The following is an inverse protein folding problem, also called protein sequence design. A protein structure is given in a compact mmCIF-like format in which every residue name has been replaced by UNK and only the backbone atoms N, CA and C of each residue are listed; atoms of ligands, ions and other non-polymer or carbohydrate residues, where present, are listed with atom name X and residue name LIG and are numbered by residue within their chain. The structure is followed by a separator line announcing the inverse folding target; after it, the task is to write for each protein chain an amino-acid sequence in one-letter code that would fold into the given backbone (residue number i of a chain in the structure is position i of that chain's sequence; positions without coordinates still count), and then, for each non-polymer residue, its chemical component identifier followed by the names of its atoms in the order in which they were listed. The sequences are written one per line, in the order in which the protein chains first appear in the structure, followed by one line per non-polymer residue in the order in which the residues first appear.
data_IF_811142253140
#
_entry.id   IF_811142253140
#
_cell.length_a   1.000
_cell.length_b   1.000
_cell.length_c   1.000
_cell.angle_alpha   90.00
_cell.angle_beta   90.00
_cell.angle_gamma   90.00
#
_symmetry.space_group_name_H-M   'P 1'
#
loop_
_entity.id
_entity.type
_entity.pdbx_description
1 polymer ?
#
# COMPACT_ATOMS: atom_id res chain seq x y z
N UNK A 1 -39.60 31.58 -2.22
CA UNK A 1 -38.88 30.98 -2.04
C UNK A 1 -38.55 29.69 -2.34
N UNK A 2 -37.41 29.54 -3.28
CA UNK A 2 -36.78 28.37 -3.49
C UNK A 2 -36.56 27.17 -2.81
N UNK A 3 -36.95 26.15 -3.35
CA UNK A 3 -37.11 24.28 -2.55
C UNK A 3 -36.68 23.49 -4.18
N UNK A 4 -35.38 23.88 -4.45
CA UNK A 4 -34.99 23.06 -5.34
C UNK A 4 -34.19 21.77 -4.85
N UNK A 5 -35.02 20.96 -5.13
CA UNK A 5 -34.55 19.06 -5.08
C UNK A 5 -33.69 19.28 -6.56
N UNK A 6 -32.04 18.66 -6.02
CA UNK A 6 -31.51 19.05 -7.02
C UNK A 6 -31.00 17.53 -7.55
N UNK A 7 -31.97 17.03 -8.38
CA UNK A 7 -31.62 16.39 -9.36
C UNK A 7 -30.52 16.05 -10.07
N UNK A 8 -29.12 16.11 -10.16
CA UNK A 8 -27.70 16.05 -10.77
C UNK A 8 -26.63 15.74 -9.29
N UNK A 9 -25.61 14.96 -9.76
CA UNK A 9 -25.41 14.39 -10.69
C UNK A 9 -25.42 12.66 -10.08
N UNK A 10 -25.45 11.83 -10.81
CA UNK A 10 -25.35 10.22 -11.24
C UNK A 10 -23.70 10.53 -11.27
N UNK A 11 -23.31 10.30 -10.12
CA UNK A 11 -21.74 9.80 -10.36
C UNK A 11 -21.33 8.73 -9.22
N UNK A 12 -22.00 7.41 -9.15
CA UNK A 12 -22.25 6.02 -8.72
C UNK A 12 -20.80 6.01 -9.99
N UNK A 13 -19.67 6.47 -9.02
CA UNK A 13 -18.22 5.24 -9.01
C UNK A 13 -17.86 5.77 -7.79
N UNK A 14 -18.73 4.18 -6.95
CA UNK A 14 -17.39 3.96 -5.97
C UNK A 14 -16.04 3.48 -6.77
N UNK A 15 -15.28 4.49 -6.83
CA UNK A 15 -13.91 3.95 -7.30
C UNK A 15 -12.82 4.39 -5.29
N UNK A 16 -13.57 3.35 -5.04
CA UNK A 16 -12.55 2.77 -4.22
C UNK A 16 -11.22 2.51 -4.92
N UNK A 17 -10.33 3.13 -5.89
CA UNK A 17 -9.39 3.05 -6.02
C UNK A 17 -8.41 2.65 -4.71
N UNK A 18 -8.44 0.81 -4.73
CA UNK A 18 -7.94 0.29 -3.99
C UNK A 18 -6.33 0.80 -4.25
N UNK A 19 -5.64 1.31 -3.53
CA UNK A 19 -3.88 2.21 -4.03
C UNK A 19 -3.36 0.54 -3.90
N UNK A 20 -2.83 0.48 -5.51
CA UNK A 20 -2.28 -0.68 -5.63
C UNK A 20 -0.59 -0.34 -5.67
N UNK A 21 0.08 -0.70 -5.36
CA UNK A 21 1.59 -0.40 -5.08
C UNK A 21 2.09 -1.31 -6.35
N UNK A 22 2.66 -0.32 -7.25
CA UNK A 22 3.52 -0.66 -8.61
C UNK A 22 4.85 -0.93 -8.26
N UNK A 23 5.33 -2.31 -9.04
CA UNK A 23 6.93 -2.11 -9.47
C UNK A 23 7.22 -2.44 -11.20
N UNK A 24 7.85 -1.22 -11.86
CA UNK A 24 8.54 -1.86 -12.67
C UNK A 24 9.58 -2.67 -13.06
N UNK A 25 10.00 -3.24 -14.16
CA UNK A 25 10.85 -4.03 -14.40
C UNK A 25 11.92 -2.98 -15.39
N UNK A 26 13.52 -3.47 -15.88
CA UNK A 26 14.69 -2.61 -16.38
C UNK A 26 13.61 -2.78 -18.25
N UNK A 27 12.57 -3.62 -18.27
CA UNK A 27 12.12 -3.89 -19.63
C UNK A 27 10.68 -2.85 -19.65
N UNK A 28 10.38 -2.50 -19.02
CA UNK A 28 9.23 -1.40 -18.87
C UNK A 28 8.00 -2.66 -18.16
N UNK A 29 8.25 -3.55 -17.66
CA UNK A 29 6.95 -4.30 -17.50
C UNK A 29 6.73 -4.24 -15.98
N UNK A 30 5.32 -3.71 -15.79
CA UNK A 30 4.80 -3.39 -14.73
C UNK A 30 4.13 -4.55 -13.80
N UNK A 31 4.54 -4.65 -12.50
CA UNK A 31 3.86 -5.60 -12.04
C UNK A 31 3.15 -5.48 -10.36
N UNK A 32 2.19 -5.78 -10.52
CA UNK A 32 1.48 -5.44 -9.20
C UNK A 32 2.15 -6.19 -8.10
N UNK A 33 2.61 -5.49 -6.68
CA UNK A 33 3.15 -6.29 -5.44
C UNK A 33 1.74 -6.55 -4.42
N UNK A 34 1.91 -7.82 -4.40
CA UNK A 34 1.21 -8.32 -2.80
C UNK A 34 1.84 -8.81 -2.15
N UNK A 35 1.70 -9.11 -0.94
CA UNK A 35 2.24 -10.00 0.25
C UNK A 35 2.02 -11.37 -0.25
N UNK A 36 0.48 -12.09 -0.10
CA UNK A 36 0.10 -13.17 -0.08
C UNK A 36 -0.13 -13.59 -1.75
N UNK A 37 -0.28 -14.72 -2.14
CA UNK A 37 -0.77 -15.15 -3.73
C UNK A 37 -2.22 -15.38 -3.27
N UNK A 38 -3.06 -14.46 -4.24
CA UNK A 38 -4.24 -14.08 -3.95
C UNK A 38 -5.42 -15.47 -4.44
N UNK A 39 -6.61 -15.81 -3.87
CA UNK A 39 -7.05 -16.71 -4.33
C UNK A 39 -7.91 -16.18 -5.72
N UNK A 40 -7.95 -15.14 -6.04
CA UNK A 40 -7.97 -14.60 -7.61
C UNK A 40 -7.32 -13.84 -8.12
N UNK A 41 -7.09 -13.66 -9.35
CA UNK A 41 -6.20 -12.65 -9.93
C UNK A 41 -7.20 -12.44 -10.96
N UNK A 42 -6.78 -10.92 -11.85
CA UNK A 42 -6.87 -10.07 -13.02
C UNK A 42 -6.33 -10.74 -13.87
N UNK A 43 -6.83 -11.54 -14.88
CA UNK A 43 -6.77 -12.30 -16.35
C UNK A 43 -5.75 -11.41 -17.49
N UNK A 44 -4.25 -11.60 -17.09
CA UNK A 44 -3.03 -11.45 -18.05
C UNK A 44 -2.50 -10.05 -17.24
N UNK A 45 -2.80 -9.76 -16.12
CA UNK A 45 -2.16 -9.06 -15.18
C UNK A 45 -0.90 -9.73 -14.31
N UNK A 46 0.07 -8.81 -14.38
CA UNK A 46 1.66 -9.29 -13.87
C UNK A 46 1.41 -9.43 -12.11
N UNK A 47 1.89 -10.05 -11.59
CA UNK A 47 2.01 -9.69 -9.72
C UNK A 47 3.87 -9.96 -9.44
N UNK A 48 3.67 -9.53 -8.73
CA UNK A 48 5.44 -9.24 -7.54
C UNK A 48 4.98 -9.83 -6.52
N UNK A 49 5.15 -11.25 -6.51
CA UNK A 49 4.55 -11.86 -5.11
C UNK A 49 5.59 -12.26 -4.19
N UNK A 50 6.74 -11.47 -3.07
CA UNK A 50 7.63 -11.62 -3.00
C UNK A 50 8.46 -11.65 -3.67
N UNK A 51 9.86 -11.71 -4.13
CA UNK A 51 10.90 -11.69 -5.04
C UNK A 51 10.54 -12.44 -6.20
N UNK A 52 8.91 -13.18 -6.74
CA UNK A 52 9.02 -14.22 -7.43
C UNK A 52 8.47 -13.15 -8.59
N UNK A 53 8.08 -13.35 -9.50
CA UNK A 53 7.54 -13.20 -10.97
C UNK A 53 6.50 -13.99 -11.16
N UNK A 54 5.13 -12.87 -10.79
CA UNK A 54 4.14 -13.81 -11.66
C UNK A 54 2.92 -13.48 -12.80
N UNK A 55 2.24 -14.11 -13.02
CA UNK A 55 1.19 -13.80 -14.04
C UNK A 55 0.41 -14.03 -14.19
N UNK A 56 -0.96 -14.12 -14.12
CA UNK A 56 -2.22 -14.63 -13.55
C UNK A 56 -2.60 -15.49 -15.63
N UNK A 57 -2.82 -16.19 -14.88
CA UNK A 57 -3.82 -17.66 -16.44
C UNK A 57 -5.39 -16.68 -16.64
N UNK A 58 -5.65 -16.50 -17.90
CA UNK A 58 -6.65 -16.11 -18.16
C UNK A 58 -8.18 -16.54 -17.92
N UNK A 59 -7.90 -17.68 -16.75
CA UNK A 59 -9.55 -18.15 -15.90
C UNK A 59 -9.38 -17.10 -14.63
N UNK A 60 -8.23 -16.50 -14.28
CA UNK A 60 -8.53 -15.28 -12.94
C UNK A 60 -8.46 -16.39 -11.72
N UNK A 61 -7.72 -17.32 -11.79
CA UNK A 61 -7.49 -18.60 -10.72
C UNK A 61 -6.07 -18.35 -9.95
N UNK A 62 -5.40 -18.93 -11.74
CA UNK A 62 -3.84 -19.51 -11.24
C UNK A 62 -2.95 -18.59 -11.73
N UNK A 63 -1.85 -18.26 -10.85
CA UNK A 63 -0.83 -17.18 -10.63
C UNK A 63 0.54 -18.12 -11.46
N UNK A 64 0.91 -18.18 -12.57
CA UNK A 64 2.19 -19.00 -12.83
C UNK A 64 3.45 -18.13 -12.13
N UNK A 65 4.24 -18.83 -11.46
CA UNK A 65 5.46 -17.87 -10.36
C UNK A 65 6.80 -18.17 -11.12
N UNK A 66 7.42 -17.54 -11.44
CA UNK A 66 8.77 -17.88 -10.76
C UNK A 66 9.37 -18.54 -8.96
N UNK A 67 10.32 -19.20 -8.83
CA UNK A 67 10.92 -20.11 -8.24
C UNK A 67 11.60 -19.46 -7.53
N UNK A 68 12.36 -18.75 -7.67
CA UNK A 68 13.41 -17.84 -7.01
C UNK A 68 13.47 -18.20 -5.20
N UNK A 69 14.65 -18.08 -4.69
CA UNK A 69 15.13 -18.57 -3.35
C UNK A 69 14.87 -17.18 -2.99
N UNK A 70 13.58 -16.64 -2.23
CA UNK A 70 13.60 -14.89 -1.98
C UNK A 70 14.88 -14.94 -0.93
N UNK A 71 15.62 -13.75 -0.61
CA UNK A 71 16.07 -13.40 0.41
C UNK A 71 14.99 -13.28 1.85
N UNK A 72 15.39 -14.08 2.81
CA UNK A 72 14.40 -13.84 4.09
C UNK A 72 14.34 -12.52 4.10
N UNK A 73 13.21 -12.26 3.88
CA UNK A 73 12.06 -10.81 4.23
C UNK A 73 13.30 -10.70 5.89
N UNK A 74 13.79 -9.54 5.97
CA UNK A 74 14.05 -9.26 8.01
C UNK A 74 12.69 -9.71 8.50
N UNK A 75 12.55 -10.69 9.02
CA UNK A 75 11.50 -11.46 9.64
C UNK A 75 11.00 -10.41 10.36
N UNK A 76 9.71 -10.68 10.47
CA UNK A 76 8.61 -9.67 11.65
C UNK A 76 9.10 -9.72 12.48
N UNK A 77 10.38 -9.26 13.59
CA UNK A 77 10.66 -8.37 14.43
C UNK A 77 9.05 -7.60 14.38
N UNK A 78 8.77 -7.66 15.74
CA UNK A 78 7.63 -6.47 16.08
C UNK A 78 8.39 -5.26 16.19
N UNK A 79 8.76 -4.65 14.74
CA UNK A 79 9.37 -3.77 14.48
C UNK A 79 8.16 -2.27 14.19
N UNK A 80 7.82 -1.81 15.05
CA UNK A 80 6.52 -0.68 15.33
C UNK A 80 6.96 -0.42 13.60
N UNK A 81 5.79 -0.42 13.39
CA UNK A 81 5.99 0.39 11.70
C UNK A 81 4.00 0.91 11.52
N UNK A 82 4.08 2.26 11.15
CA UNK A 82 3.23 2.82 10.85
C UNK A 82 2.85 3.84 9.13
N UNK A 83 2.00 3.66 9.18
CA UNK A 83 1.71 4.62 7.59
C UNK A 83 2.32 5.63 7.19
N UNK A 84 3.27 5.86 6.48
CA UNK A 84 3.88 7.16 6.18
C UNK A 84 3.18 8.40 6.20
N UNK A 85 3.88 9.40 7.35
CA UNK A 85 2.61 10.54 7.49
C UNK A 85 3.73 11.79 7.09
N UNK A 86 2.65 12.88 6.52
CA UNK A 86 3.68 14.26 6.30
C UNK A 86 2.91 15.60 6.96
N UNK A 87 3.84 16.29 7.08
CA UNK A 87 3.24 17.76 7.77
C UNK A 87 2.03 18.08 7.65
N UNK A 88 0.84 17.81 8.23
CA UNK A 88 -0.36 18.38 8.07
C UNK A 88 -1.31 17.70 8.56
N UNK A 89 -1.45 16.13 8.22
CA UNK A 89 -1.78 14.84 8.11
C UNK A 89 -2.42 14.57 9.52
N UNK A 90 -2.99 14.34 9.87
CA UNK A 90 -4.58 13.68 10.90
C UNK A 90 -3.29 12.76 11.71
N UNK A 91 -2.64 13.25 13.04
CA UNK A 91 -2.30 12.31 14.07
C UNK A 91 -2.80 11.99 15.53
N UNK A 92 -2.71 10.95 15.99
CA UNK A 92 -3.39 10.74 17.04
C UNK A 92 -2.83 11.49 18.14
N UNK A 93 -3.68 13.20 18.49
CA UNK A 93 -3.63 14.40 19.12
C UNK A 93 -2.67 13.75 20.95
N UNK A 94 -1.44 14.48 20.90
CA UNK A 94 -0.36 14.22 22.12
C UNK A 94 -0.11 13.12 22.56
N UNK A 95 -0.17 11.62 21.50
CA UNK A 95 0.26 10.40 21.67
C UNK A 95 1.51 9.93 21.01
N UNK A 96 2.28 9.06 20.61
CA UNK A 96 3.16 8.41 20.16
C UNK A 96 2.48 8.19 19.14
N UNK A 97 3.11 7.51 18.01
CA UNK A 97 2.74 6.83 16.32
C UNK A 97 4.03 6.49 15.55
N UNK A 98 3.50 5.96 14.82
CA UNK A 98 4.82 5.69 13.88
C UNK A 98 4.47 5.92 12.29
N UNK A 99 5.49 6.45 11.92
CA UNK A 99 5.65 7.01 10.44
C UNK A 99 6.57 5.87 9.64
N UNK A 100 5.83 5.00 9.02
CA UNK A 100 6.84 3.98 8.75
C UNK A 100 8.04 3.54 9.54
N UNK A 101 9.00 3.24 9.90
CA UNK A 101 9.87 2.94 10.91
C UNK A 101 10.14 4.25 11.85
N UNK A 102 10.10 5.24 11.60
CA UNK A 102 10.13 6.15 12.64
C UNK A 102 9.12 6.60 14.46
N UNK A 103 9.36 6.78 14.93
CA UNK A 103 8.98 7.07 15.99
C UNK A 103 8.62 8.41 16.52
N UNK A 104 6.83 8.92 16.36
CA UNK A 104 7.20 9.84 16.37
C UNK A 104 5.42 10.36 17.33
N UNK A 105 6.02 12.07 17.97
CA UNK A 105 4.91 12.00 18.55
C UNK A 105 4.07 13.36 17.83
N UNK A 106 2.96 12.87 18.56
CA UNK A 106 2.07 14.11 17.54
C UNK A 106 2.15 15.14 18.90
N UNK A 107 1.73 16.34 18.15
CA UNK A 107 1.06 17.66 18.80
C UNK A 107 -0.29 17.94 19.27
N UNK A 108 -0.61 18.60 20.36
CA UNK A 108 -2.42 19.09 20.72
C UNK A 108 -2.34 19.32 19.19
N UNK A 109 -2.91 20.06 18.21
CA UNK A 109 -2.89 19.95 17.34
C UNK A 109 -3.81 19.13 16.37
N UNK A 110 -3.28 18.21 16.81
CA UNK A 110 -3.81 16.84 15.91
C UNK A 110 -3.17 16.68 14.41
N UNK A 111 -2.04 17.66 14.00
CA UNK A 111 -1.32 17.68 12.86
C UNK A 111 -0.36 18.25 12.62
N UNK A 112 0.64 18.32 13.21
CA UNK A 112 1.83 18.77 13.56
C UNK A 112 2.29 17.26 14.27
N UNK A 113 3.94 16.66 14.12
CA UNK A 113 4.38 15.69 14.64
C UNK A 113 5.78 16.05 14.73
N UNK A 114 6.66 15.54 15.57
CA UNK A 114 8.26 15.27 15.40
C UNK A 114 8.44 14.07 15.35
N UNK A 115 9.28 13.34 14.52
CA UNK A 115 9.64 11.68 14.31
C UNK A 115 11.45 11.97 14.36
N UNK A 116 11.48 10.97 14.41
CA UNK A 116 13.00 10.41 14.44
C UNK A 116 13.37 10.53 13.04
N UNK A 117 14.25 10.19 12.72
CA UNK A 117 15.08 10.20 10.92
C UNK A 117 15.85 8.98 10.98
N UNK A 118 15.31 7.73 11.01
CA UNK A 118 15.69 6.87 10.37
C UNK A 118 15.57 6.69 8.97
N UNK A 119 16.06 5.98 8.29
CA UNK A 119 15.92 5.65 7.10
C UNK A 119 15.30 4.51 6.90
N UNK A 120 14.17 4.67 6.60
CA UNK A 120 13.10 3.49 6.36
C UNK A 120 13.47 2.80 5.20
N UNK A 121 13.50 1.24 4.98
CA UNK A 121 13.60 0.66 3.68
C UNK A 121 12.56 -0.18 4.05
N UNK A 122 11.30 -0.53 3.24
CA UNK A 122 10.34 -1.14 3.26
C UNK A 122 10.58 -2.41 3.06
N UNK A 123 10.67 -3.34 4.17
CA UNK A 123 10.88 -4.95 3.31
C UNK A 123 10.14 -5.29 2.37
N UNK A 124 10.30 -5.42 1.10
CA UNK A 124 10.26 -5.93 0.14
C UNK A 124 9.14 -6.83 -0.01
N UNK A 125 7.73 -6.93 0.56
CA UNK A 125 6.71 -7.98 0.92
C UNK A 125 7.06 -9.13 -0.41
#
# INVERSE_FOLDING_TARGET
MKMMISFALMVLVAIAATERMYMMDSDGTEYIVIDKEPKHCEPGMKYLVDCNKCSCSSNGKDLACTRRKCPPHPVQQNFPWGPFWKHGDPCPANKEFYSECNRCQCGPDGKSAVCTLKACIRPVV
#
